data_IF_184984103141
#
_entry.id   IF_184984103141
#
_cell.length_a   1.000
_cell.length_b   1.000
_cell.length_c   1.000
_cell.angle_alpha   90.00
_cell.angle_beta   90.00
_cell.angle_gamma   90.00
#
_symmetry.space_group_name_H-M   'P 1'
#
loop_
_entity.id
_entity.type
_entity.pdbx_description
1 polymer ?
#
# COMPACT_ATOMS: atom_id res chain seq x y z
N UNK A 1 -54.97 47.52 12.59
CA UNK A 1 -53.96 47.93 11.49
C UNK A 1 -53.11 46.70 12.14
N UNK A 2 -52.61 45.57 10.85
CA UNK A 2 -52.00 43.95 11.13
C UNK A 2 -50.94 44.30 10.51
N UNK A 3 -49.79 44.26 11.53
CA UNK A 3 -48.25 43.97 11.00
C UNK A 3 -47.89 42.95 10.84
N UNK A 4 -47.41 42.44 9.47
CA UNK A 4 -46.97 41.60 8.82
C UNK A 4 -45.64 41.31 8.97
N UNK A 5 -44.91 40.93 9.83
CA UNK A 5 -43.25 39.88 10.48
C UNK A 5 -43.13 39.65 9.29
N UNK A 6 -42.41 39.89 8.10
CA UNK A 6 -41.28 39.11 6.81
C UNK A 6 -40.32 38.45 8.20
N UNK A 7 -40.77 37.41 7.84
CA UNK A 7 -39.22 35.93 8.26
C UNK A 7 -38.84 35.74 7.04
N UNK A 8 -37.32 36.07 7.11
CA UNK A 8 -35.96 35.88 6.22
C UNK A 8 -35.73 34.43 6.43
N UNK A 9 -36.24 33.53 5.63
CA UNK A 9 -35.19 32.14 6.00
C UNK A 9 -33.63 32.50 5.40
N UNK A 10 -32.70 32.45 6.26
CA UNK A 10 -31.35 31.99 5.53
C UNK A 10 -31.40 30.52 5.55
N UNK A 11 -31.08 30.19 3.61
CA UNK A 11 -30.94 29.48 3.45
C UNK A 11 -29.27 28.92 3.52
N UNK A 12 -28.59 28.68 4.60
CA UNK A 12 -27.43 28.06 4.69
C UNK A 12 -27.26 26.47 3.42
N UNK A 13 -26.28 27.50 2.77
CA UNK A 13 -26.29 26.06 1.70
C UNK A 13 -24.72 25.69 2.24
N UNK A 14 -24.65 24.43 2.87
CA UNK A 14 -23.95 23.52 3.32
C UNK A 14 -23.42 23.16 1.70
N UNK A 15 -21.87 23.62 1.32
CA UNK A 15 -21.08 23.39 0.94
C UNK A 15 -20.45 22.20 1.10
N UNK A 16 -20.90 21.00 0.90
CA UNK A 16 -20.15 19.63 1.72
C UNK A 16 -18.98 19.91 0.06
N UNK A 17 -17.83 19.54 0.50
CA UNK A 17 -16.63 19.70 -0.49
C UNK A 17 -16.79 18.38 -1.21
N UNK A 18 -17.44 18.22 -2.18
CA UNK A 18 -17.38 17.74 -3.09
C UNK A 18 -15.79 17.27 -3.17
N UNK A 19 -15.38 15.63 -2.27
CA UNK A 19 -14.25 15.16 -2.66
C UNK A 19 -14.52 14.69 -4.48
N UNK A 20 -13.87 15.51 -4.92
CA UNK A 20 -13.74 15.21 -6.43
C UNK A 20 -12.66 14.16 -6.45
N UNK A 21 -12.82 13.09 -6.40
CA UNK A 21 -12.92 11.24 -7.06
C UNK A 21 -11.96 11.25 -7.94
N UNK A 22 -10.30 11.91 -8.16
CA UNK A 22 -9.61 11.80 -9.37
C UNK A 22 -10.13 10.44 -10.26
N UNK A 23 -10.59 10.78 -11.53
CA UNK A 23 -11.09 10.09 -12.46
C UNK A 23 -10.44 9.71 -12.75
N UNK A 24 -10.23 7.75 -12.91
CA UNK A 24 -9.32 7.01 -13.88
C UNK A 24 -8.90 7.61 -14.86
N UNK A 25 -9.53 8.16 -16.11
CA UNK A 25 -9.98 8.89 -17.10
C UNK A 25 -9.63 10.10 -17.12
N UNK A 26 -9.06 10.55 -17.63
CA UNK A 26 -8.45 12.53 -17.59
C UNK A 26 -9.95 13.04 -18.55
N UNK A 27 -10.38 14.16 -17.65
CA UNK A 27 -11.60 14.84 -19.40
C UNK A 27 -10.86 15.42 -20.50
N UNK A 28 -11.75 15.61 -21.85
CA UNK A 28 -10.87 15.86 -23.51
C UNK A 28 -10.23 17.63 -23.13
N UNK A 29 -10.57 17.89 -22.15
CA UNK A 29 -9.71 19.32 -22.07
C UNK A 29 -8.52 18.91 -21.19
N UNK A 30 -8.46 17.72 -20.17
CA UNK A 30 -7.34 17.44 -19.97
C UNK A 30 -6.67 17.28 -21.07
N UNK A 31 -6.75 16.22 -22.04
CA UNK A 31 -6.00 15.78 -23.12
C UNK A 31 -5.54 16.55 -24.35
N UNK A 32 -6.47 17.79 -24.01
CA UNK A 32 -5.88 18.77 -25.43
C UNK A 32 -4.60 19.55 -25.00
N UNK A 33 -4.66 19.33 -23.42
CA UNK A 33 -3.67 20.38 -22.66
C UNK A 33 -2.43 19.54 -22.51
N UNK A 34 -2.22 18.47 -22.61
CA UNK A 34 -1.09 17.24 -21.62
C UNK A 34 -1.49 15.62 -22.63
N UNK A 35 0.14 15.57 -22.44
CA UNK A 35 0.06 14.20 -23.42
C UNK A 35 0.62 13.10 -22.53
N UNK A 36 0.29 11.97 -22.03
CA UNK A 36 1.31 10.99 -21.26
C UNK A 36 2.29 10.85 -21.76
N UNK A 37 3.36 10.09 -21.43
CA UNK A 37 4.73 10.12 -21.80
C UNK A 37 5.19 8.65 -21.44
N UNK A 38 5.24 8.90 -19.58
CA UNK A 38 6.00 7.65 -19.09
C UNK A 38 4.83 7.43 -18.24
N UNK A 39 4.48 5.90 -17.42
CA UNK A 39 3.95 5.70 -16.37
C UNK A 39 5.31 4.63 -15.62
N UNK A 40 5.48 5.21 -14.20
CA UNK A 40 6.44 4.18 -12.99
C UNK A 40 5.55 4.03 -12.14
N UNK A 41 5.74 2.16 -11.65
CA UNK A 41 4.55 2.19 -10.33
C UNK A 41 5.21 1.10 -10.01
N UNK A 42 5.26 1.19 -8.70
CA UNK A 42 5.65 0.36 -7.62
C UNK A 42 4.59 0.04 -7.17
N UNK A 43 4.51 -1.64 -6.90
CA UNK A 43 3.67 -2.30 -6.68
C UNK A 43 3.82 -3.32 -5.08
N UNK A 44 2.79 -2.85 -4.75
CA UNK A 44 2.67 -4.46 -3.25
C UNK A 44 2.32 -5.62 -4.17
N UNK A 45 2.98 -6.52 -3.77
CA UNK A 45 2.75 -8.06 -4.23
C UNK A 45 1.53 -8.07 -3.92
N UNK A 46 0.06 -9.27 -4.57
CA UNK A 46 -1.36 -9.31 -4.29
C UNK A 46 -1.13 -10.17 -3.33
N UNK A 47 -2.41 -11.31 -2.68
CA UNK A 47 -2.89 -12.05 -1.62
C UNK A 47 -1.83 -13.16 -2.08
N UNK A 48 -1.47 -13.53 -0.92
CA UNK A 48 -0.89 -14.84 -0.55
C UNK A 48 -0.88 -15.37 0.72
N UNK A 49 -0.61 -16.56 0.70
CA UNK A 49 -0.49 -16.98 1.96
C UNK A 49 0.33 -16.39 3.26
N UNK A 50 0.01 -16.71 4.78
CA UNK A 50 0.57 -15.90 5.63
C UNK A 50 1.72 -16.46 5.62
N UNK A 51 2.96 -15.34 6.52
CA UNK A 51 4.32 -15.79 6.45
C UNK A 51 3.75 -17.37 7.78
N UNK A 52 2.90 -17.90 8.20
CA UNK A 52 2.86 -18.76 9.72
C UNK A 52 1.42 -19.17 9.23
N UNK A 53 1.46 -20.67 9.45
CA UNK A 53 0.26 -21.87 9.31
C UNK A 53 -0.22 -22.23 10.45
N UNK A 54 -0.91 -23.32 10.51
CA UNK A 54 -1.74 -24.26 11.93
C UNK A 54 -0.39 -24.82 12.17
N UNK A 55 -0.15 -24.65 13.57
CA UNK A 55 1.28 -25.47 13.57
C UNK A 55 2.30 -24.33 14.81
N UNK A 56 2.50 -23.18 14.16
CA UNK A 56 3.36 -22.09 14.55
C UNK A 56 2.85 -21.15 15.75
N UNK A 57 3.07 -20.16 15.96
CA UNK A 57 2.65 -19.32 17.24
C UNK A 57 0.88 -18.81 16.65
N UNK A 58 1.15 -18.37 15.45
CA UNK A 58 -0.34 -17.96 14.94
C UNK A 58 -1.39 -19.19 15.61
N UNK A 59 -1.49 -20.12 14.92
CA UNK A 59 -2.55 -21.45 15.64
C UNK A 59 -2.39 -21.51 16.81
N UNK A 60 -0.94 -21.27 17.47
CA UNK A 60 -1.52 -21.34 19.03
C UNK A 60 -2.75 -20.35 19.65
N UNK A 61 -2.80 -18.99 18.98
CA UNK A 61 -3.63 -18.15 19.51
C UNK A 61 -4.88 -18.37 19.29
N UNK A 62 -4.89 -19.38 18.49
CA UNK A 62 -6.45 -19.64 18.48
C UNK A 62 -7.01 -21.08 18.74
N UNK A 63 -8.55 -21.25 19.47
CA UNK A 63 -8.50 -23.10 18.97
C UNK A 63 -8.86 -23.10 17.81
N UNK A 64 -9.40 -22.52 16.84
CA UNK A 64 -9.64 -22.62 15.21
C UNK A 64 -9.05 -22.98 14.56
N UNK A 65 -8.82 -23.23 13.02
CA UNK A 65 -7.95 -23.67 12.02
C UNK A 65 -8.10 -22.73 10.76
N UNK A 66 -7.01 -22.06 10.69
CA UNK A 66 -7.10 -21.49 9.68
C UNK A 66 -7.36 -21.56 8.62
N UNK A 67 -7.81 -21.01 7.45
CA UNK A 67 -8.07 -21.84 5.93
C UNK A 67 -7.14 -22.34 5.20
N UNK A 68 -7.43 -23.63 4.58
CA UNK A 68 -6.20 -24.06 3.70
C UNK A 68 -6.16 -23.23 2.44
N UNK A 69 -4.64 -22.92 2.67
CA UNK A 69 -4.40 -22.31 1.27
C UNK A 69 -3.82 -22.93 0.18
N UNK A 70 -4.30 -22.00 -0.93
CA UNK A 70 -3.51 -22.82 -2.16
C UNK A 70 -2.61 -22.64 -2.18
N UNK A 71 -1.65 -21.75 -2.05
CA UNK A 71 -0.07 -21.23 -2.18
C UNK A 71 0.69 -21.93 -0.68
N UNK A 72 2.24 -22.35 -0.62
CA UNK A 72 2.65 -22.68 0.30
C UNK A 72 2.65 -20.96 1.14
N UNK A 73 3.81 -21.30 2.26
CA UNK A 73 3.83 -20.41 3.46
C UNK A 73 4.54 -19.14 2.51
N UNK A 74 3.79 -17.76 2.75
CA UNK A 74 4.46 -16.46 2.00
C UNK A 74 4.28 -16.54 0.38
N UNK A 75 4.02 -17.74 -0.11
CA UNK A 75 4.01 -17.42 -1.38
C UNK A 75 2.20 -16.58 -2.20
N UNK A 76 2.66 -16.15 -3.43
CA UNK A 76 1.12 -15.83 -4.12
C UNK A 76 -0.17 -16.53 -4.23
N UNK A 77 -1.30 -16.61 -3.67
CA UNK A 77 -2.41 -17.44 -3.63
C UNK A 77 -2.83 -17.58 -5.68
N UNK A 78 -3.59 -18.31 -5.55
CA UNK A 78 -4.21 -18.21 -6.91
C UNK A 78 -5.13 -17.18 -7.22
N UNK A 79 -6.08 -16.80 -6.13
CA UNK A 79 -6.91 -15.65 -6.08
C UNK A 79 -6.21 -14.75 -6.26
N UNK A 80 -5.02 -14.19 -5.61
CA UNK A 80 -4.22 -12.78 -6.13
C UNK A 80 -3.39 -13.12 -7.32
N UNK A 81 -3.31 -13.87 -8.49
CA UNK A 81 -2.86 -14.22 -9.54
C UNK A 81 -4.12 -13.55 -10.36
N UNK A 82 -5.36 -14.32 -9.87
CA UNK A 82 -6.27 -14.00 -10.89
C UNK A 82 -6.83 -11.82 -10.53
N UNK A 83 -6.66 -11.98 -9.50
CA UNK A 83 -6.80 -10.42 -8.84
C UNK A 83 -5.59 -9.19 -9.81
N UNK A 84 -4.14 -9.91 -10.19
CA UNK A 84 -3.03 -9.15 -10.75
C UNK A 84 -3.14 -9.30 -12.26
N UNK A 85 -4.15 -10.36 -12.79
CA UNK A 85 -4.29 -10.06 -14.34
C UNK A 85 -5.29 -9.68 -14.40
N UNK A 86 -6.71 -9.14 -14.00
CA UNK A 86 -7.73 -7.76 -13.62
C UNK A 86 -7.03 -6.65 -14.09
N UNK A 87 -6.05 -6.73 -12.86
CA UNK A 87 -5.23 -5.32 -12.49
C UNK A 87 -4.70 -5.12 -13.79
N UNK A 88 -3.96 -5.89 -14.20
CA UNK A 88 -2.91 -5.80 -15.46
C UNK A 88 -4.28 -5.52 -16.70
N UNK A 89 -5.17 -5.88 -16.96
CA UNK A 89 -5.67 -5.58 -18.36
C UNK A 89 -6.28 -4.47 -18.22
N UNK A 90 -6.88 -3.94 -17.10
CA UNK A 90 -7.44 -2.45 -16.52
C UNK A 90 -6.51 -1.37 -17.12
N UNK A 91 -5.20 -1.40 -16.48
CA UNK A 91 -3.91 -0.55 -17.35
C UNK A 91 -3.67 -0.51 -18.31
N UNK A 92 -3.84 -1.73 -19.19
CA UNK A 92 -3.38 -1.53 -20.35
C UNK A 92 -4.84 -1.00 -21.34
N UNK A 93 -6.26 -0.78 -20.95
CA UNK A 93 -7.23 -0.29 -21.16
C UNK A 93 -7.15 1.12 -20.96
N UNK A 94 -6.61 1.62 -19.62
CA UNK A 94 -6.58 2.71 -19.29
C UNK A 94 -5.16 3.50 -20.18
N UNK A 95 -3.97 2.80 -19.93
CA UNK A 95 -2.97 3.65 -20.67
C UNK A 95 -3.16 3.62 -22.33
N UNK A 96 -4.05 2.81 -22.57
CA UNK A 96 -4.61 2.96 -24.42
C UNK A 96 -5.70 4.22 -24.51
N UNK A 97 -6.37 4.49 -24.28
CA UNK A 97 -7.23 5.37 -23.59
C UNK A 97 -6.38 6.57 -23.31
N UNK A 98 -5.75 7.02 -22.57
CA UNK A 98 -4.72 8.24 -22.58
C UNK A 98 -3.45 8.20 -23.36
N UNK A 99 -3.54 7.38 -24.31
CA UNK A 99 -2.88 7.69 -25.41
C UNK A 99 -1.17 6.97 -25.53
N UNK A 100 -0.73 6.25 -24.47
CA UNK A 100 0.20 6.24 -24.23
C UNK A 100 1.22 4.90 -25.11
N UNK A 101 -0.07 3.83 -25.32
CA UNK A 101 0.01 2.67 -25.94
C UNK A 101 -1.40 2.67 -27.15
N UNK A 102 -1.04 2.40 -28.54
CA UNK A 102 -1.98 1.95 -30.08
C UNK A 102 -2.74 0.58 -28.91
N UNK A 103 -3.78 0.33 -29.30
CA UNK A 103 -4.95 -0.57 -28.93
C UNK A 103 -4.14 -1.93 -29.61
N UNK A 104 -3.32 -2.21 -30.38
CA UNK A 104 -2.65 -3.50 -30.65
C UNK A 104 -1.32 -3.44 -30.93
N UNK A 105 -0.93 -2.69 -30.09
CA UNK A 105 0.60 -2.02 -29.96
C UNK A 105 1.60 -3.18 -28.97
N UNK A 106 2.64 -3.91 -29.79
CA UNK A 106 3.18 -4.76 -28.41
C UNK A 106 4.50 -3.53 -28.47
N UNK A 107 4.60 -3.30 -27.33
CA UNK A 107 6.13 -2.88 -27.33
C UNK A 107 7.48 -3.07 -27.97
N UNK A 108 8.24 -2.10 -27.94
CA UNK A 108 9.21 -3.09 -27.80
C UNK A 108 9.67 -3.37 -26.41
N UNK A 109 11.12 -4.31 -26.42
CA UNK A 109 11.65 -4.22 -25.35
C UNK A 109 11.60 -3.18 -24.10
N UNK A 110 12.85 -2.24 -24.87
CA UNK A 110 13.44 -0.87 -24.26
C UNK A 110 11.96 0.15 -23.77
N UNK A 111 11.09 -0.05 -24.08
CA UNK A 111 9.72 0.65 -23.95
C UNK A 111 8.77 0.40 -22.69
N UNK A 112 9.19 -1.40 -22.12
CA UNK A 112 8.85 -1.64 -20.95
C UNK A 112 9.05 -2.19 -20.52
N UNK A 113 9.57 -1.90 -18.70
CA UNK A 113 10.30 -2.57 -17.85
C UNK A 113 9.45 -3.22 -16.90
N UNK A 114 9.83 -4.45 -16.35
CA UNK A 114 9.02 -5.30 -15.46
C UNK A 114 10.31 -5.92 -14.48
N UNK A 115 10.42 -5.46 -12.96
CA UNK A 115 11.22 -5.66 -12.31
C UNK A 115 10.93 -5.66 -10.78
N UNK A 116 10.70 -7.37 -10.64
CA UNK A 116 10.19 -7.78 -9.10
C UNK A 116 11.31 -7.79 -7.64
N UNK A 117 11.21 -7.80 -6.83
CA UNK A 117 12.04 -8.51 -5.68
C UNK A 117 11.92 -9.74 -5.96
N UNK A 118 13.29 -10.33 -5.48
CA UNK A 118 13.36 -11.72 -5.75
C UNK A 118 12.76 -12.57 -5.01
N UNK A 119 11.13 -12.60 -4.13
CA UNK A 119 10.79 -13.57 -4.01
C UNK A 119 9.64 -14.12 -4.47
N UNK A 120 9.06 -15.28 -4.37
CA UNK A 120 8.11 -16.05 -5.19
C UNK A 120 6.90 -14.74 -5.33
N UNK A 121 6.24 -14.03 -4.42
CA UNK A 121 4.76 -13.93 -4.34
C UNK A 121 5.12 -12.15 -4.99
N UNK A 122 6.40 -11.79 -4.81
CA UNK A 122 6.61 -10.48 -6.15
C UNK A 122 6.71 -11.06 -7.77
N UNK A 123 7.66 -11.75 -8.10
CA UNK A 123 8.31 -12.27 -9.14
C UNK A 123 6.46 -13.03 -9.91
N UNK A 124 5.69 -13.22 -8.99
CA UNK A 124 4.03 -13.91 -9.53
C UNK A 124 3.18 -12.97 -9.62
N UNK A 125 3.52 -12.09 -8.54
CA UNK A 125 2.55 -11.12 -8.93
C UNK A 125 2.85 -9.70 -10.00
N UNK A 126 4.30 -9.62 -11.01
CA UNK A 126 4.55 -8.96 -12.11
C UNK A 126 4.58 -9.56 -13.20
N UNK A 127 4.71 -11.08 -13.05
CA UNK A 127 4.16 -12.38 -13.90
C UNK A 127 2.10 -12.25 -14.18
N UNK A 128 1.39 -12.20 -13.41
CA UNK A 128 0.25 -12.00 -13.35
C UNK A 128 -0.70 -10.78 -14.19
N UNK A 129 0.39 -9.61 -13.36
CA UNK A 129 0.56 -8.27 -13.90
C UNK A 129 0.62 -8.24 -15.40
N UNK A 130 1.77 -8.99 -15.92
CA UNK A 130 2.18 -8.29 -17.17
C UNK A 130 1.26 -8.97 -18.25
N UNK A 131 0.99 -10.39 -17.47
CA UNK A 131 -0.32 -11.01 -18.69
C UNK A 131 -1.47 -10.74 -18.78
N UNK A 132 -1.70 -10.11 -17.84
CA UNK A 132 -2.93 -9.25 -17.89
C UNK A 132 -3.00 -8.07 -19.05
N UNK A 133 -1.21 -7.03 -19.13
CA UNK A 133 -1.41 -6.48 -19.94
C UNK A 133 -1.25 -6.25 -20.92
N UNK A 134 -0.17 -7.28 -21.31
CA UNK A 134 0.67 -7.73 -22.55
C UNK A 134 0.11 -8.73 -22.72
N UNK A 135 -0.77 -9.94 -23.13
CA UNK A 135 -0.87 -11.07 -22.88
C UNK A 135 -0.42 -11.91 -24.12
N UNK A 136 0.21 -11.24 -25.45
CA UNK A 136 0.62 -11.77 -26.39
C UNK A 136 2.47 -11.71 -26.43
N UNK A 137 2.61 -10.72 -25.73
CA UNK A 137 4.23 -10.21 -25.68
C UNK A 137 5.22 -11.71 -24.80
N UNK A 138 6.08 -11.75 -25.23
CA UNK A 138 7.03 -12.76 -24.40
C UNK A 138 7.84 -11.55 -23.66
N UNK A 139 7.26 -10.98 -22.21
CA UNK A 139 7.92 -10.26 -21.73
C UNK A 139 8.72 -10.80 -20.66
N UNK A 140 9.93 -10.72 -19.93
CA UNK A 140 10.56 -11.20 -19.13
C UNK A 140 10.19 -9.95 -17.80
N UNK A 141 10.22 -10.96 -16.62
CA UNK A 141 10.37 -10.35 -15.37
C UNK A 141 11.66 -10.42 -14.75
N UNK A 142 12.56 -9.03 -14.58
CA UNK A 142 13.43 -9.12 -14.08
C UNK A 142 13.40 -9.45 -12.78
N UNK A 143 14.27 -9.77 -12.42
CA UNK A 143 14.86 -10.01 -10.74
C UNK A 143 16.00 -10.81 -10.66
N UNK A 144 16.43 -10.37 -10.11
CA UNK A 144 18.69 -10.10 -9.88
C UNK A 144 18.82 -11.05 -8.80
N UNK A 145 18.41 -11.94 -8.34
CA UNK A 145 18.84 -12.96 -7.17
C UNK A 145 17.76 -14.03 -7.36
N UNK A 146 18.54 -15.21 -6.48
CA UNK A 146 17.40 -16.29 -7.01
C UNK A 146 16.24 -16.24 -5.86
N UNK A 147 15.22 -16.46 -6.34
CA UNK A 147 13.67 -16.99 -5.23
C UNK A 147 14.16 -16.84 -4.09
N UNK A 148 13.39 -16.53 -2.80
CA UNK A 148 13.90 -16.16 -1.77
C UNK A 148 14.89 -15.21 -1.24
N UNK A 149 15.40 -14.52 -2.18
CA UNK A 149 16.59 -13.96 -1.38
C UNK A 149 15.84 -12.27 -1.75
N UNK A 150 16.51 -11.40 -0.64
CA UNK A 150 15.89 -10.15 -1.22
C UNK A 150 16.74 -9.36 -1.91
N UNK A 151 16.41 -9.20 -3.02
CA UNK A 151 16.69 -7.93 -3.36
C UNK A 151 17.43 -6.45 -2.61
N UNK A 152 18.43 -6.05 -2.66
CA UNK A 152 18.63 -4.91 -1.81
C UNK A 152 18.09 -3.81 -2.50
N UNK A 153 17.66 -3.51 -3.82
CA UNK A 153 16.81 -2.29 -4.45
C UNK A 153 15.13 -2.12 -3.24
N UNK A 154 14.73 -3.66 -3.21
CA UNK A 154 13.47 -3.70 -2.39
C UNK A 154 13.69 -4.02 -1.11
N UNK A 155 14.92 -4.71 -0.55
CA UNK A 155 15.15 -5.23 0.72
C UNK A 155 15.31 -3.42 1.67
N UNK A 156 14.18 -3.35 2.81
CA UNK A 156 14.11 -2.28 3.37
C UNK A 156 15.13 -2.31 4.91
N UNK A 157 15.97 -2.72 4.10
CA UNK A 157 17.40 -2.61 5.38
C UNK A 157 17.66 -1.60 6.12
N UNK A 158 18.31 -1.50 7.32
CA UNK A 158 18.79 -0.21 8.29
C UNK A 158 20.51 -0.55 7.19
N UNK A 159 21.05 0.56 6.73
CA UNK A 159 22.72 1.26 6.70
C UNK A 159 22.84 1.31 7.91
N UNK A 160 22.71 1.95 8.92
CA UNK A 160 23.06 2.81 9.93
C UNK A 160 22.26 2.18 11.44
N UNK A 161 22.78 1.97 12.56
CA UNK A 161 22.41 1.90 14.20
C UNK A 161 23.40 2.45 14.94
N UNK A 162 23.72 3.35 14.63
CA UNK A 162 24.60 4.75 15.58
C UNK A 162 23.95 5.04 16.33
N UNK A 163 24.23 5.49 17.64
CA UNK A 163 23.64 6.24 19.06
C UNK A 163 22.48 7.26 18.45
N UNK A 164 22.62 7.99 17.63
CA UNK A 164 22.56 9.35 17.34
C UNK A 164 21.35 8.69 15.91
N UNK A 165 21.45 8.22 15.45
CA UNK A 165 20.73 7.49 14.38
C UNK A 165 19.18 6.89 15.63
N UNK A 166 19.70 5.85 16.00
CA UNK A 166 18.51 5.31 17.03
C UNK A 166 17.77 6.14 17.33
N UNK A 167 18.59 7.07 18.61
CA UNK A 167 17.80 8.25 18.90
C UNK A 167 16.74 9.06 18.80
N UNK A 168 17.27 10.03 17.44
CA UNK A 168 16.47 10.26 16.31
C UNK A 168 14.82 9.75 15.76
N UNK A 169 15.29 8.09 15.35
CA UNK A 169 14.41 7.32 15.14
C UNK A 169 13.46 6.94 15.86
N UNK A 170 13.61 6.79 17.54
CA UNK A 170 12.84 6.05 18.79
C UNK A 170 12.34 7.71 19.06
N UNK A 171 12.86 8.88 18.81
CA UNK A 171 11.88 10.03 19.11
C UNK A 171 11.28 9.96 18.17
N UNK A 172 11.00 10.29 16.63
CA UNK A 172 10.21 10.48 15.77
C UNK A 172 9.32 8.93 16.06
N UNK A 173 9.57 7.67 16.27
CA UNK A 173 8.36 6.80 16.74
C UNK A 173 7.75 7.42 17.75
N UNK A 174 8.29 7.40 18.66
CA UNK A 174 7.59 8.11 20.12
C UNK A 174 6.70 9.06 19.98
N UNK A 175 6.63 10.43 18.91
CA UNK A 175 5.97 10.81 18.54
C UNK A 175 4.43 10.14 18.45
N UNK A 176 4.51 8.95 17.59
CA UNK A 176 2.82 8.75 16.88
C UNK A 176 2.50 8.27 17.82
N UNK A 177 2.45 8.11 18.84
CA UNK A 177 0.93 7.73 20.51
C UNK A 177 1.40 9.15 21.07
N UNK A 178 1.85 10.43 20.64
CA UNK A 178 1.80 11.72 21.27
C UNK A 178 2.46 11.33 22.51
N UNK A 179 1.76 12.10 23.36
CA UNK A 179 2.58 12.62 25.05
C UNK A 179 2.74 10.99 25.76
N UNK A 180 2.12 9.75 25.35
CA UNK A 180 2.13 8.56 26.23
C UNK A 180 3.49 7.92 25.42
N UNK A 181 4.12 8.52 24.34
CA UNK A 181 5.31 7.74 23.69
C UNK A 181 4.61 6.11 22.94
N UNK A 182 6.08 5.09 22.48
CA UNK A 182 5.31 4.07 22.26
C UNK A 182 3.71 3.52 22.76
N UNK A 183 3.55 3.56 24.26
CA UNK A 183 2.58 3.33 25.04
C UNK A 183 1.51 3.90 24.67
N UNK A 184 1.60 4.83 24.39
CA UNK A 184 0.37 5.30 23.25
C UNK A 184 -0.05 4.93 22.35
N UNK A 185 0.62 4.66 21.15
CA UNK A 185 0.39 3.82 19.78
C UNK A 185 -0.26 2.66 20.12
N UNK A 186 -0.03 1.82 21.31
CA UNK A 186 -0.74 0.50 21.85
C UNK A 186 -2.55 0.61 22.44
N UNK A 187 -2.14 2.09 22.86
CA UNK A 187 -3.26 2.27 23.62
C UNK A 187 -4.49 3.01 22.71
N UNK A 188 -4.02 3.52 21.69
CA UNK A 188 -4.72 3.72 20.33
C UNK A 188 -5.19 2.83 19.54
N UNK A 189 -4.82 1.20 19.78
CA UNK A 189 -5.26 0.32 19.44
C UNK A 189 -6.23 -0.67 20.33
N UNK A 190 -6.32 -0.40 21.70
CA UNK A 190 -7.11 -1.02 22.81
C UNK A 190 -8.24 -1.65 21.88
N UNK A 191 -8.69 -1.48 21.19
CA UNK A 191 -10.36 -1.58 20.60
C UNK A 191 -10.21 -2.64 19.45
N UNK A 192 -9.19 -2.20 18.98
CA UNK A 192 -8.72 -3.41 18.21
C UNK A 192 -8.54 -4.90 18.55
N UNK A 193 -7.50 -4.07 19.24
CA UNK A 193 -6.58 -5.77 20.21
C UNK A 193 -7.74 -6.31 20.91
N UNK A 194 -8.71 -5.93 21.01
CA UNK A 194 -10.27 -6.51 21.88
C UNK A 194 -10.71 -7.59 20.94
N UNK A 195 -10.98 -6.84 19.33
CA UNK A 195 -11.78 -7.29 18.62
C UNK A 195 -11.07 -8.14 17.93
N UNK A 196 -9.74 -8.54 17.66
CA UNK A 196 -9.26 -9.45 17.54
C UNK A 196 -9.03 -10.30 18.28
N UNK A 197 -8.64 -10.06 19.44
CA UNK A 197 -8.78 -11.13 20.60
C UNK A 197 -10.26 -11.99 20.99
N UNK A 198 -11.38 -11.18 20.15
CA UNK A 198 -12.43 -11.61 20.65
C UNK A 198 -12.58 -12.96 19.39
N UNK A 199 -12.38 -12.11 17.97
CA UNK A 199 -12.60 -13.41 16.85
C UNK A 199 -11.64 -14.26 16.80
N UNK A 200 -10.53 -14.64 17.38
CA UNK A 200 -9.88 -15.13 17.90
C UNK A 200 -10.18 -16.34 18.54
N UNK A 201 -10.92 -15.76 19.59
CA UNK A 201 -11.76 -16.54 20.82
C UNK A 201 -9.75 -17.07 21.94
N UNK A 202 -9.23 -16.38 21.84
CA UNK A 202 -8.19 -16.14 22.52
C UNK A 202 -7.86 -16.36 23.94
N UNK A 203 -8.82 -16.25 24.48
CA UNK A 203 -9.12 -16.99 26.04
C UNK A 203 -9.02 -18.80 25.79
N UNK A 204 -9.48 -19.23 25.23
CA UNK A 204 -9.74 -20.54 25.01
C UNK A 204 -8.29 -21.14 23.93
N UNK A 205 -7.44 -20.36 23.33
CA UNK A 205 -6.19 -20.83 22.44
C UNK A 205 -5.63 -21.57 23.57
N UNK A 206 -4.46 -22.12 23.07
CA UNK A 206 -3.40 -22.72 23.75
C UNK A 206 -2.23 -22.37 23.86
N UNK A 207 -2.21 -21.06 23.60
CA UNK A 207 -1.20 -19.59 24.32
C UNK A 207 -2.20 -19.29 25.60
N UNK A 208 -3.08 -18.86 25.53
CA UNK A 208 -3.71 -18.69 26.97
C UNK A 208 -3.87 -19.47 27.43
N UNK A 209 -4.13 -20.35 27.76
CA UNK A 209 -4.04 -22.23 28.57
C UNK A 209 -2.83 -22.41 28.99
N UNK A 210 -1.70 -22.08 28.33
CA UNK A 210 -0.52 -22.17 29.04
C UNK A 210 0.37 -21.20 29.44
N UNK A 211 -0.62 -19.75 29.54
CA UNK A 211 0.29 -18.55 30.35
C UNK A 211 1.28 -18.21 29.53
N UNK A 212 1.44 -18.39 27.70
CA UNK A 212 2.10 -17.64 26.95
C UNK A 212 2.16 -16.10 26.83
N UNK A 213 0.60 -16.28 26.42
CA UNK A 213 -0.19 -15.15 25.75
C UNK A 213 -1.22 -14.89 26.71
N UNK A 214 -1.68 -13.45 27.29
CA UNK A 214 -2.86 -13.27 27.85
C UNK A 214 -3.85 -12.60 27.78
N UNK A 215 -3.40 -11.46 26.76
CA UNK A 215 -4.32 -10.31 26.06
C UNK A 215 -3.14 -10.14 24.33
N UNK A 216 -3.47 -8.78 24.23
CA UNK A 216 -2.91 -8.15 23.46
C UNK A 216 -2.54 -6.43 24.25
N UNK A 217 -2.84 -6.64 25.37
CA UNK A 217 -3.02 -5.26 25.97
C UNK A 217 -1.80 -4.99 26.84
N UNK A 218 -1.29 -5.97 27.06
CA UNK A 218 0.41 -5.32 28.31
C UNK A 218 1.30 -4.54 27.70
N UNK A 219 1.05 -3.97 26.32
CA UNK A 219 1.73 -3.07 25.75
C UNK A 219 3.29 -2.64 25.88
N UNK A 220 4.10 -3.76 25.66
CA UNK A 220 5.33 -4.16 26.19
C UNK A 220 5.99 -4.11 24.80
N UNK A 221 5.76 -3.57 23.66
CA UNK A 221 6.19 -2.98 22.19
C UNK A 221 7.93 -2.46 22.54
N UNK A 222 8.37 -2.96 22.09
CA UNK A 222 10.17 -3.40 21.87
C UNK A 222 10.69 -2.82 20.66
N UNK A 223 10.83 -1.58 20.63
CA UNK A 223 11.26 -1.56 18.51
C UNK A 223 12.83 -1.93 18.72
N UNK A 224 13.41 -2.53 17.84
CA UNK A 224 14.49 -3.02 17.41
C UNK A 224 14.88 -2.62 16.10
N UNK A 225 16.29 -1.58 15.96
CA UNK A 225 17.33 -0.75 14.66
C UNK A 225 18.34 -1.63 14.83
N UNK A 226 18.84 -2.43 13.41
CA UNK A 226 19.88 -3.03 13.75
C UNK A 226 20.40 -2.87 12.09
N UNK A 227 21.32 -2.45 12.07
CA UNK A 227 22.25 -2.37 10.51
C UNK A 227 22.39 -3.51 10.13
N UNK A 228 22.04 -3.88 8.94
CA UNK A 228 21.74 -5.12 8.17
C UNK A 228 20.58 -5.79 8.00
N UNK A 229 19.73 -5.43 8.59
CA UNK A 229 18.02 -5.86 8.78
C UNK A 229 17.14 -5.26 8.87
N UNK A 230 16.04 -5.46 8.50
CA UNK A 230 14.80 -4.46 8.45
C UNK A 230 14.34 -4.02 9.86
N UNK A 231 14.19 -2.68 10.05
CA UNK A 231 13.59 -2.28 11.45
C UNK A 231 12.61 -3.60 11.69
N UNK A 232 12.51 -3.93 13.21
CA UNK A 232 11.70 -5.08 13.84
C UNK A 232 11.00 -4.54 14.82
N UNK A 233 10.28 -5.16 15.83
CA UNK A 233 9.95 -4.99 16.94
C UNK A 233 9.52 -6.56 18.03
N UNK A 234 9.38 -6.40 19.09
CA UNK A 234 8.93 -7.25 19.51
C UNK A 234 7.72 -6.59 20.60
N UNK A 235 6.85 -7.59 21.23
CA UNK A 235 5.59 -7.52 22.46
C UNK A 235 4.33 -7.82 21.65
N UNK A 236 3.34 -7.13 22.43
CA UNK A 236 2.22 -7.18 21.88
C UNK A 236 1.43 -6.52 20.54
N UNK A 237 2.14 -5.61 20.11
CA UNK A 237 1.76 -5.08 18.68
C UNK A 237 2.32 -6.16 17.55
N UNK A 238 3.58 -6.96 18.13
CA UNK A 238 3.93 -7.66 16.78
C UNK A 238 3.09 -9.07 16.19
N UNK A 239 2.88 -9.49 17.89
CA UNK A 239 1.92 -10.27 18.15
C UNK A 239 0.40 -10.91 17.03
N UNK A 240 0.21 -9.11 17.95
CA UNK A 240 -1.42 -9.02 17.12
C UNK A 240 -1.47 -8.64 15.24
N UNK A 241 -0.13 -8.24 15.14
CA UNK A 241 0.16 -7.91 13.82
C UNK A 241 -0.21 -9.25 12.76
N UNK A 242 0.90 -10.08 13.63
CA UNK A 242 0.96 -11.42 13.00
C UNK A 242 -0.84 -12.01 12.87
N UNK A 243 -1.68 -11.96 13.75
CA UNK A 243 -3.01 -12.16 13.70
C UNK A 243 -3.67 -11.32 12.50
N UNK A 244 -3.23 -10.18 13.04
CA UNK A 244 -4.36 -8.74 11.77
C UNK A 244 -4.01 -9.52 10.06
N UNK A 245 -2.60 -9.66 9.92
CA UNK A 245 -2.12 -9.89 8.76
C UNK A 245 -2.98 -10.87 8.30
N UNK A 246 -2.79 -11.87 8.79
CA UNK A 246 -3.62 -13.78 8.44
C UNK A 246 -5.00 -13.14 8.06
N UNK A 247 -5.96 -12.71 9.45
CA UNK A 247 -7.38 -12.61 9.27
C UNK A 247 -7.79 -11.34 7.67
N UNK A 248 -7.03 -10.68 7.44
CA UNK A 248 -6.75 -9.68 6.39
C UNK A 248 -7.08 -10.38 5.08
N UNK A 249 -5.51 -11.42 4.88
CA UNK A 249 -5.49 -12.43 3.96
C UNK A 249 -6.57 -13.25 4.12
N UNK A 250 -7.41 -13.76 4.87
CA UNK A 250 -7.80 -15.06 4.89
C UNK A 250 -9.63 -14.01 4.69
N UNK A 251 -10.13 -13.19 4.99
CA UNK A 251 -11.37 -12.18 4.64
C UNK A 251 -10.67 -11.88 3.54
N UNK A 252 -9.95 -12.03 2.04
CA UNK A 252 -10.06 -11.83 1.03
C UNK A 252 -9.53 -12.83 -0.26
N UNK A 253 -9.32 -14.15 0.80
CA UNK A 253 -9.04 -15.51 0.54
C UNK A 253 -10.23 -16.14 0.19
N UNK A 254 -10.63 -15.84 1.65
CA UNK A 254 -12.48 -16.64 1.83
C UNK A 254 -13.73 -16.27 1.56
N UNK A 255 -14.89 -16.56 0.78
CA UNK A 255 -15.56 -15.78 0.01
C UNK A 255 -16.88 -15.55 1.00
N UNK A 256 -16.53 -16.59 1.89
CA UNK A 256 -17.63 -16.74 2.86
C UNK A 256 -17.29 -15.67 4.43
N UNK A 257 -17.64 -14.44 4.95
CA UNK A 257 -16.87 -13.52 5.67
C UNK A 257 -16.97 -13.81 7.03
N UNK A 258 -18.50 -14.85 7.00
CA UNK A 258 -18.83 -15.22 8.55
C UNK A 258 -17.50 -16.56 8.78
N UNK A 259 -17.24 -17.39 7.68
CA UNK A 259 -15.89 -18.28 7.81
C UNK A 259 -14.78 -17.91 8.03
N UNK A 260 -14.76 -16.74 6.82
CA UNK A 260 -12.90 -16.25 7.53
C UNK A 260 -12.81 -15.21 8.53
N UNK A 261 -14.15 -15.15 9.69
CA UNK A 261 -13.99 -14.44 10.83
C UNK A 261 -14.45 -15.95 11.85
N UNK A 262 -14.08 -17.21 11.69
CA UNK A 262 -14.43 -18.69 12.53
C UNK A 262 -15.75 -18.78 12.83
N UNK A 263 -16.57 -17.98 12.51
CA UNK A 263 -17.69 -18.07 12.34
C UNK A 263 -18.09 -16.91 13.19
N UNK A 264 -17.89 -15.61 13.41
CA UNK A 264 -18.23 -14.40 13.98
C UNK A 264 -18.37 -13.55 12.91
N UNK A 265 -19.98 -12.85 13.32
CA UNK A 265 -20.21 -11.66 12.42
C UNK A 265 -19.93 -10.26 12.64
N UNK A 266 -18.71 -10.01 11.62
CA UNK A 266 -17.76 -8.57 11.71
C UNK A 266 -18.67 -7.88 10.76
N UNK A 267 -18.60 -7.12 11.19
CA UNK A 267 -18.84 -5.74 10.92
C UNK A 267 -17.55 -5.15 9.90
N UNK A 268 -18.21 -4.15 8.96
CA UNK A 268 -17.11 -3.28 7.90
C UNK A 268 -15.95 -2.53 8.74
N UNK A 269 -16.31 -1.94 9.57
CA UNK A 269 -15.78 -1.31 10.96
C UNK A 269 -15.31 -2.02 11.95
N UNK A 270 -15.49 -3.29 12.06
CA UNK A 270 -14.63 -4.68 12.79
C UNK A 270 -13.27 -4.73 11.91
N UNK A 271 -13.88 -4.90 10.65
CA UNK A 271 -12.42 -5.74 10.06
C UNK A 271 -10.94 -4.13 9.84
N UNK A 272 -12.37 -2.99 9.20
CA UNK A 272 -11.20 -1.41 9.60
C UNK A 272 -10.19 -1.73 10.86
N UNK A 273 -11.10 -2.01 11.94
CA UNK A 273 -10.14 -1.99 13.09
C UNK A 273 -9.15 -3.14 13.61
N UNK A 274 -9.60 -4.62 12.64
CA UNK A 274 -8.55 -5.68 12.68
C UNK A 274 -7.33 -4.85 12.22
N UNK A 275 -7.41 -4.44 10.59
CA UNK A 275 -6.89 -4.08 9.57
C UNK A 275 -5.86 -2.88 10.13
N UNK A 276 -6.20 -1.93 10.95
CA UNK A 276 -5.54 -1.05 11.89
C UNK A 276 -4.49 -1.15 12.62
N UNK A 277 -4.31 -2.23 12.68
CA UNK A 277 -3.24 -2.75 14.01
C UNK A 277 -2.28 -3.13 12.35
N UNK A 278 -2.55 -3.66 11.39
CA UNK A 278 -1.24 -4.02 10.43
C UNK A 278 -0.44 -2.58 9.69
N UNK A 279 -1.79 -1.35 9.85
CA UNK A 279 -1.29 -0.57 8.93
C UNK A 279 -0.65 0.35 10.46
N UNK A 280 -0.53 0.48 11.45
CA UNK A 280 -0.32 1.35 12.90
C UNK A 280 1.40 0.62 12.60
N UNK A 281 1.40 -0.85 12.72
CA UNK A 281 2.97 -1.84 12.28
C UNK A 281 3.58 -1.29 11.44
N UNK A 282 3.38 -0.52 10.44
CA UNK A 282 3.85 -0.35 9.29
C UNK A 282 4.62 0.71 9.03
N UNK A 283 3.25 2.13 10.37
CA UNK A 283 3.83 3.08 10.18
C UNK A 283 4.83 3.51 11.25
N UNK A 284 5.04 2.51 12.41
CA UNK A 284 6.09 2.36 13.32
C UNK A 284 7.53 1.96 12.72
N UNK A 285 6.85 1.18 12.06
CA UNK A 285 8.29 0.56 11.50
C UNK A 285 9.23 1.62 10.25
N UNK A 286 8.60 1.79 9.04
CA UNK A 286 8.63 2.06 8.21
C UNK A 286 8.67 3.95 8.04
N UNK A 287 7.51 4.37 8.39
CA UNK A 287 7.32 5.74 8.12
C UNK A 287 8.32 6.90 9.04
N UNK A 288 8.79 6.75 10.15
CA UNK A 288 9.76 7.77 10.65
C UNK A 288 10.80 8.12 9.81
N UNK A 289 10.66 9.38 10.02
CA UNK A 289 11.66 10.20 7.98
C UNK A 289 12.79 10.25 8.36
N UNK A 290 13.96 9.58 9.50
CA UNK A 290 15.22 9.07 9.02
C UNK A 290 14.63 7.71 9.30
N UNK A 291 14.13 6.54 9.10
CA UNK A 291 13.82 5.42 9.28
C UNK A 291 13.37 4.93 7.13
N UNK A 292 12.80 6.07 7.36
CA UNK A 292 12.15 5.88 5.73
C UNK A 292 13.16 6.75 4.82
N UNK A 293 14.40 7.61 4.39
CA UNK A 293 15.31 8.11 4.26
C UNK A 293 15.79 6.72 4.09
N UNK A 294 16.58 5.97 4.81
CA UNK A 294 17.46 5.28 4.97
C UNK A 294 17.07 3.86 4.27
N UNK A 295 15.93 3.19 4.63
CA UNK A 295 15.66 1.92 4.01
C UNK A 295 15.00 2.46 2.36
N UNK A 296 14.22 3.37 2.23
CA UNK A 296 13.75 3.92 0.54
C UNK A 296 14.87 4.12 -0.21
N UNK A 297 16.20 4.72 -0.04
CA UNK A 297 17.38 5.06 -0.73
C UNK A 297 17.28 4.33 -1.62
N UNK A 298 17.74 2.83 -1.30
CA UNK A 298 17.84 1.96 -2.77
C UNK A 298 16.56 2.10 -4.01
N UNK A 299 15.89 2.15 -3.56
CA UNK A 299 14.57 2.13 -4.11
C UNK A 299 13.80 3.88 -4.81
N UNK A 300 14.40 4.57 -4.03
CA UNK A 300 14.13 6.36 -4.61
C UNK A 300 15.28 6.43 -5.48
N UNK A 301 16.25 6.15 -5.43
CA UNK A 301 17.27 6.46 -6.54
C UNK A 301 16.82 5.90 -7.87
N UNK A 302 15.98 4.60 -7.78
CA UNK A 302 16.31 3.65 -9.18
C UNK A 302 14.80 4.57 -9.74
N UNK A 303 13.98 4.67 -8.54
CA UNK A 303 12.51 5.54 -9.50
C UNK A 303 13.10 6.66 -9.74
N UNK A 304 13.98 7.62 -9.46
CA UNK A 304 14.15 8.74 -9.41
C UNK A 304 15.11 8.64 -11.04
N UNK A 305 15.71 7.52 -11.15
CA UNK A 305 16.60 7.93 -12.41
C UNK A 305 15.63 7.03 -13.28
N UNK A 306 14.63 6.31 -13.39
CA UNK A 306 13.83 6.20 -14.34
C UNK A 306 12.87 7.24 -15.03
N UNK A 307 12.35 8.07 -14.13
CA UNK A 307 11.23 9.18 -14.21
C UNK A 307 12.36 10.30 -14.91
N UNK A 308 14.12 10.24 -14.69
CA UNK A 308 14.49 11.02 -15.12
C UNK A 308 14.93 10.55 -16.52
N UNK A 309 15.03 9.38 -17.09
CA UNK A 309 15.78 8.81 -18.30
C UNK A 309 14.73 9.32 -19.48
N UNK A 310 13.83 9.11 -19.32
CA UNK A 310 12.91 8.73 -20.87
C UNK A 310 13.25 7.58 -21.41
N UNK A 311 13.83 6.92 -21.02
CA UNK A 311 14.07 5.70 -22.09
C UNK A 311 12.70 4.79 -22.21
N UNK A 312 11.84 5.04 -21.29
CA UNK A 312 10.47 3.98 -21.36
C UNK A 312 9.17 4.74 -21.71
N UNK A 313 8.58 3.62 -22.11
CA UNK A 313 7.22 4.57 -21.11
C UNK A 313 6.28 3.76 -20.21
N UNK A 314 6.74 2.78 -19.47
CA UNK A 314 6.08 1.99 -18.95
C UNK A 314 6.95 1.28 -17.56
N UNK A 315 7.45 1.59 -16.91
CA UNK A 315 8.51 0.92 -15.54
C UNK A 315 7.27 -0.13 -14.48
N UNK A 316 7.57 -1.16 -14.43
CA UNK A 316 6.62 -1.93 -13.09
C UNK A 316 7.60 -2.45 -12.12
N UNK A 317 7.89 -1.84 -11.07
CA UNK A 317 8.66 -2.40 -10.00
C UNK A 317 7.44 -3.40 -9.11
N UNK A 318 7.78 -4.14 -8.85
CA UNK A 318 6.70 -5.26 -7.67
C UNK A 318 7.43 -5.53 -6.33
N UNK A 319 7.73 -4.93 -5.01
CA UNK A 319 7.71 -5.16 -4.20
C UNK A 319 7.00 -5.54 -2.87
N UNK A 320 6.88 -4.51 -1.44
CA UNK A 320 5.86 -4.94 -0.84
C UNK A 320 4.96 -3.74 -0.04
N UNK A 321 4.65 -3.78 0.96
CA UNK A 321 3.56 -2.61 1.77
C UNK A 321 4.71 -1.62 2.47
N UNK A 322 5.77 -2.11 3.16
CA UNK A 322 6.92 -1.70 3.66
C UNK A 322 7.89 -0.71 2.69
N UNK A 323 7.83 -1.03 0.91
CA UNK A 323 8.51 -0.24 0.28
C UNK A 323 7.89 1.08 -0.44
N UNK A 324 6.34 0.72 -0.24
CA UNK A 324 5.25 1.74 -0.60
C UNK A 324 5.26 2.80 0.42
N UNK A 325 5.14 1.87 2.09
CA UNK A 325 5.24 2.59 3.03
C UNK A 325 6.31 3.96 3.50
N UNK A 326 7.57 3.60 3.03
CA UNK A 326 8.77 4.24 3.40
C UNK A 326 8.83 4.97 2.03
N UNK A 327 8.75 5.12 1.31
CA UNK A 327 8.51 6.03 -0.19
C UNK A 327 8.06 6.84 0.15
N UNK A 328 6.82 6.61 0.56
CA UNK A 328 5.55 7.64 0.52
C UNK A 328 6.21 8.49 1.55
N UNK A 329 6.96 8.25 2.67
CA UNK A 329 7.29 9.07 3.94
C UNK A 329 8.47 9.51 3.45
N UNK A 330 9.25 8.76 2.51
CA UNK A 330 10.57 9.88 2.39
C UNK A 330 10.28 10.81 1.34
N UNK A 331 9.56 10.93 0.42
CA UNK A 331 8.56 11.95 -0.42
C UNK A 331 8.17 12.80 0.66
N UNK A 332 7.66 12.91 1.53
CA UNK A 332 6.75 13.54 2.40
C UNK A 332 5.38 13.85 1.76
N UNK A 333 4.96 12.63 1.38
CA UNK A 333 3.29 12.53 1.36
C UNK A 333 2.18 12.71 2.44
N UNK A 334 1.43 13.94 2.34
CA UNK A 334 0.58 13.86 3.46
C UNK A 334 0.08 13.06 4.05
N UNK A 335 -0.52 12.67 4.91
CA UNK A 335 -1.25 11.64 6.01
C UNK A 335 -2.68 11.72 5.05
N UNK A 336 -3.63 10.35 4.75
CA UNK A 336 -4.45 10.06 4.03
C UNK A 336 -4.93 8.53 4.71
N UNK A 337 -6.28 8.23 4.26
CA UNK A 337 -6.72 7.27 4.82
C UNK A 337 -7.89 6.91 2.63
N UNK A 338 -7.39 5.83 2.67
CA UNK A 338 -8.22 4.94 1.65
C UNK A 338 -9.83 4.35 1.97
N UNK A 339 -10.46 4.99 1.06
CA UNK A 339 -11.86 4.95 1.25
C UNK A 339 -11.64 3.76 0.60
N UNK A 340 -13.33 2.62 0.88
CA UNK A 340 -13.75 1.72 0.38
C UNK A 340 -12.39 0.49 0.95
N UNK A 341 -11.66 0.79 1.28
CA UNK A 341 -11.16 -0.31 1.77
C UNK A 341 -10.90 -1.08 3.11
N UNK A 342 -10.69 -1.90 3.96
CA UNK A 342 -10.48 -2.51 5.13
C UNK A 342 -8.93 -1.71 5.57
N UNK A 343 -7.68 -1.99 4.71
CA UNK A 343 -6.41 -1.05 4.89
C UNK A 343 -6.44 -0.20 4.16
N UNK A 344 -6.08 0.98 5.00
CA UNK A 344 -6.07 2.43 5.18
C UNK A 344 -5.04 2.92 4.69
N UNK A 345 -3.97 2.45 4.18
CA UNK A 345 -2.67 3.21 3.92
C UNK A 345 -2.31 2.07 2.53
N UNK A 346 -1.95 1.25 2.40
CA UNK A 346 -1.32 0.39 1.64
C UNK A 346 -2.07 -1.07 1.35
N UNK A 347 -3.29 -0.96 1.15
CA UNK A 347 -4.02 -2.17 0.64
C UNK A 347 -3.48 -3.42 -0.29
N UNK A 348 -3.26 -4.76 0.05
CA UNK A 348 -2.64 -5.72 -0.66
C UNK A 348 -3.32 -5.39 -1.91
N UNK A 349 -2.26 -5.90 -2.86
CA UNK A 349 -1.92 -5.33 -4.27
C UNK A 349 -1.97 -4.04 -4.93
N UNK A 350 -1.59 -2.83 -3.90
CA UNK A 350 -2.02 -1.68 -4.39
C UNK A 350 -0.62 -1.00 -5.27
N UNK A 351 -0.86 -0.34 -6.09
CA UNK A 351 0.33 0.50 -6.97
C UNK A 351 -0.03 2.09 -6.80
N UNK A 352 1.59 2.45 -6.42
CA UNK A 352 1.74 3.74 -5.72
C UNK A 352 2.38 4.32 -7.33
N UNK A 353 1.68 5.18 -8.35
CA UNK A 353 1.99 5.44 -9.76
C UNK A 353 1.97 6.51 -9.92
N UNK A 354 3.37 7.02 -10.82
CA UNK A 354 3.60 8.25 -11.14
C UNK A 354 3.57 8.20 -12.36
N UNK A 355 2.94 9.49 -12.98
CA UNK A 355 2.00 9.44 -14.45
C UNK A 355 3.41 10.56 -14.51
N UNK A 356 3.71 10.49 -15.99
CA UNK A 356 4.36 11.51 -16.74
C UNK A 356 3.57 12.49 -17.79
N UNK A 357 3.35 13.28 -17.38
CA UNK A 357 3.03 14.41 -18.36
C UNK A 357 3.43 15.13 -19.30
N UNK A 358 2.98 16.12 -20.26
CA UNK A 358 3.71 16.91 -21.10
C UNK A 358 3.19 17.51 -22.06
N UNK A 359 3.11 19.08 -21.87
CA UNK A 359 2.12 20.24 -22.48
C UNK A 359 2.80 20.42 -23.73
N UNK A 360 1.95 21.24 -24.49
CA UNK A 360 2.26 21.54 -25.62
C UNK A 360 3.83 22.72 -25.84
N UNK A 361 4.36 22.97 -24.74
CA UNK A 361 5.18 24.07 -24.48
C UNK A 361 6.56 22.76 -24.44
N UNK A 362 6.18 21.49 -24.28
CA UNK A 362 7.14 20.41 -23.61
C UNK A 362 8.15 20.89 -22.12
N UNK A 363 7.05 21.10 -21.25
CA UNK A 363 7.21 21.47 -20.09
C UNK A 363 6.52 19.78 -19.16
N UNK A 364 7.51 19.48 -18.42
CA UNK A 364 7.13 17.94 -17.94
C UNK A 364 6.17 18.57 -16.15
N UNK A 365 5.15 16.90 -15.90
CA UNK A 365 4.75 17.60 -15.28
C UNK A 365 3.96 15.56 -13.91
N UNK A 366 4.25 15.99 -13.34
CA UNK A 366 3.94 14.46 -11.90
C UNK A 366 2.87 14.59 -12.08
N UNK A 367 1.65 13.49 -12.00
CA UNK A 367 0.45 13.24 -11.05
C UNK A 367 1.05 12.00 -10.38
N UNK A 368 0.41 11.86 -8.94
CA UNK A 368 0.98 10.67 -8.21
C UNK A 368 0.00 10.49 -7.67
N UNK A 369 -0.14 9.17 -7.46
CA UNK A 369 -1.32 8.31 -7.41
C UNK A 369 -1.64 7.06 -6.83
N UNK A 370 -2.09 6.29 -5.60
CA UNK A 370 -2.36 5.23 -5.11
C UNK A 370 -3.17 4.52 -5.99
N UNK A 371 -3.24 3.70 -6.89
CA UNK A 371 -4.33 2.88 -7.60
C UNK A 371 -4.34 1.39 -6.81
N UNK A 372 -5.89 1.23 -6.49
CA UNK A 372 -6.09 -0.17 -5.47
C UNK A 372 -7.52 -1.09 -6.07
N UNK A 373 -8.16 -2.09 -5.45
CA UNK A 373 -8.80 -2.55 -5.55
C UNK A 373 -9.68 -2.05 -4.16
N UNK A 374 -10.84 -2.25 -4.23
CA UNK A 374 -11.43 -1.92 -3.12
C UNK A 374 -11.66 -3.29 -2.28
N UNK A 375 -12.67 -3.37 -1.29
CA UNK A 375 -12.36 -4.32 -0.07
C UNK A 375 -13.48 -5.59 -1.41
N UNK A 376 -14.41 -5.09 -1.61
CA UNK A 376 -15.33 -5.41 -2.59
C UNK A 376 -14.83 -5.96 -3.63
N UNK A 377 -13.94 -5.30 -4.34
CA UNK A 377 -13.65 -5.94 -5.51
C UNK A 377 -12.62 -7.11 -5.70
N UNK A 378 -11.99 -7.06 -4.42
CA UNK A 378 -11.07 -7.69 -4.04
C UNK A 378 -11.69 -9.17 -3.61
N UNK A 379 -12.83 -9.28 -2.70
CA UNK A 379 -13.86 -10.07 -2.40
C UNK A 379 -14.61 -10.87 -3.46
N UNK A 380 -14.88 -10.12 -4.16
CA UNK A 380 -16.33 -10.68 -5.60
C UNK A 380 -15.43 -10.75 -6.61
N UNK A 381 -14.39 -10.82 -6.63
CA UNK A 381 -13.21 -10.82 -8.35
C UNK A 381 -13.78 -10.10 -9.20
N UNK A 382 -14.08 -8.63 -8.66
CA UNK A 382 -15.01 -7.83 -10.14
C UNK A 382 -14.10 -8.00 -11.03
N UNK A 383 -15.11 -7.78 -12.32
CA UNK A 383 -13.72 -7.76 -13.40
C UNK A 383 -13.64 -5.83 -13.71
N UNK A 384 -12.21 -5.22 -13.62
CA UNK A 384 -11.94 -4.32 -14.13
C UNK A 384 -12.12 -3.88 -15.37
N UNK A 385 -12.76 -2.62 -15.46
CA UNK A 385 -12.42 -2.18 -16.65
C UNK A 385 -12.58 -0.53 -16.31
N UNK A 386 -12.68 0.13 -17.47
CA UNK A 386 -12.99 1.82 -17.96
C UNK A 386 -14.09 1.99 -17.17
N UNK A 387 -15.08 0.88 -17.28
CA UNK A 387 -16.30 1.03 -16.84
C UNK A 387 -16.83 1.17 -15.28
N UNK A 388 -15.98 -0.11 -14.77
CA UNK A 388 -15.76 -0.27 -13.23
C UNK A 388 -14.20 -0.42 -12.98
N UNK A 389 -13.57 1.00 -12.61
CA UNK A 389 -12.35 0.85 -12.58
C UNK A 389 -11.74 0.38 -10.99
N UNK A 390 -10.79 0.30 -10.77
CA UNK A 390 -10.17 0.39 -9.10
C UNK A 390 -10.39 1.56 -8.91
N UNK A 391 -10.17 2.14 -7.77
CA UNK A 391 -10.17 3.18 -6.80
C UNK A 391 -8.41 3.67 -7.18
N UNK A 392 -8.88 4.91 -7.34
CA UNK A 392 -8.00 6.07 -7.38
C UNK A 392 -8.00 7.18 -6.98
N UNK A 393 -6.72 6.91 -6.10
CA UNK A 393 -6.48 7.96 -4.86
C UNK A 393 -5.19 8.66 -5.27
N UNK A 394 -5.64 10.39 -5.44
CA UNK A 394 -4.41 11.79 -5.37
C UNK A 394 -3.81 11.60 -3.78
N UNK A 395 -2.55 10.85 -4.31
CA UNK A 395 -1.66 11.95 -3.28
C UNK A 395 -0.75 13.01 -3.26
N UNK A 396 -0.75 13.51 -2.25
CA UNK A 396 -0.05 14.95 -1.72
C UNK A 396 0.97 15.08 -1.33
N UNK A 397 1.85 16.03 -1.54
CA UNK A 397 3.23 15.97 -1.04
C UNK A 397 3.25 17.23 -0.22
N UNK A 398 3.90 17.13 1.15
CA UNK A 398 3.95 18.30 2.19
C UNK A 398 4.51 19.61 1.49
N UNK A 399 4.04 20.63 1.80
CA UNK A 399 4.87 22.02 1.28
C UNK A 399 4.62 21.84 -0.50
N UNK A 400 4.30 21.35 -1.02
CA UNK A 400 4.15 21.04 -2.81
C UNK A 400 2.93 21.68 -3.30
N UNK A 401 2.64 22.53 -3.99
CA UNK A 401 1.63 22.94 -5.01
C UNK A 401 1.66 22.19 -6.20
N UNK A 402 0.18 21.88 -6.52
CA UNK A 402 -0.45 21.51 -7.76
C UNK A 402 -0.69 22.28 -8.92
N UNK A 403 -0.46 22.71 -10.09
CA UNK A 403 -1.36 23.53 -11.08
C UNK A 403 -2.70 23.14 -10.79
N UNK A 404 -3.29 23.38 -11.50
CA UNK A 404 -4.84 23.81 -11.52
C UNK A 404 -5.52 22.33 -11.95
N UNK A 405 -4.31 21.52 -12.68
CA UNK A 405 -5.27 20.52 -13.30
C UNK A 405 -4.54 19.07 -12.23
N UNK A 406 -3.72 19.62 -11.06
CA UNK A 406 -3.84 18.25 -10.14
C UNK A 406 -2.61 17.73 -10.19
N UNK A 407 -1.48 18.69 -11.11
CA UNK A 407 -0.16 18.40 -11.58
C UNK A 407 1.08 18.49 -10.51
N UNK A 408 1.69 18.19 -10.64
CA UNK A 408 3.13 18.77 -9.71
C UNK A 408 4.47 19.12 -10.86
N UNK A 409 4.93 19.89 -11.00
CA UNK A 409 6.19 20.13 -11.82
C UNK A 409 6.87 19.23 -11.90
N UNK A 410 7.45 18.59 -12.80
CA UNK A 410 8.48 17.32 -13.14
C UNK A 410 9.84 17.59 -12.47
N UNK A 411 10.15 18.98 -12.54
CA UNK A 411 11.18 19.22 -12.02
C UNK A 411 11.37 19.73 -9.89
N UNK A 412 10.31 20.15 -9.39
CA UNK A 412 9.83 19.72 -7.56
C UNK A 412 9.68 18.66 -7.42
N UNK A 413 9.39 17.92 -7.96
CA UNK A 413 8.96 16.43 -7.98
C UNK A 413 10.43 15.61 -7.83
N UNK A 414 11.35 15.82 -8.96
CA UNK A 414 12.66 15.17 -8.93
C UNK A 414 13.79 15.92 -7.57
N UNK A 415 13.57 17.30 -6.90
CA UNK A 415 14.42 17.69 -6.60
C UNK A 415 13.65 17.48 -5.17
N UNK A 416 12.51 16.45 -4.67
CA UNK A 416 12.02 15.92 -3.72
C UNK A 416 12.77 14.90 -3.26
N UNK A 417 12.52 14.03 -4.56
CA UNK A 417 13.81 12.53 -4.62
C UNK A 417 14.80 12.79 -4.39
N UNK A 418 15.68 13.85 -5.26
CA UNK A 418 17.28 14.07 -4.74
C UNK A 418 17.02 14.64 -3.34
N UNK A 419 16.21 15.47 -2.62
CA UNK A 419 16.49 15.99 -1.26
C UNK A 419 16.02 14.32 -0.12
N UNK A 420 15.20 13.73 -0.39
CA UNK A 420 15.00 12.27 0.09
C UNK A 420 16.22 11.45 0.18
N UNK A 421 16.45 11.53 -1.08
CA UNK A 421 18.12 10.35 -1.22
C UNK A 421 19.50 11.07 -0.27
N UNK A 422 19.34 12.61 -0.45
CA UNK A 422 20.52 12.90 0.18
C UNK A 422 20.57 12.69 1.92
N UNK A 423 18.88 13.33 2.12
CA UNK A 423 19.00 13.08 3.52
C UNK A 423 19.03 11.38 4.17
N UNK A 424 19.81 10.66 3.29
CA UNK A 424 19.74 9.38 4.08
C UNK A 424 21.59 9.06 4.52
#
# INVERSE_FOLDING_TARGET
>A
MRNLSRLWLLTVVFLCPSFVWSQVRRSSEFKEKYTLKEVVVLSRHNIRSPLSSNGSALGKLTPHQWTDWSAASSELTLRGGVLETMMGQFFRKWLVDEGLFKENEVPGFDDVNFYANSMQRTIATAQYFSSGFMPIANLHINHRYAPSKMDPVFFPRLTKDDEQFCKEAMTQISAMGGEKGIRGINENLEESYRIIADVLDLKDSQACKSGEVRAFDDYDTKIILKKGEEPAMQGSLKLANSASDAFILQYYEEPDAKKAAFGHELSQTDWEKIAKIKDVYGDVLFTAPVIAYNVAHPLLVYMNDELASDCRKFTFLCGHDSNIASVNAALGVEDYELPSSIEKKTPIGCKLVFEKWVDASNREYIAINLVYQSTNQLRELDMLDLKNPPMVYPLRLKGMAMNQDGLYSFEDVHTRFEEAIAAD
#
